data_IF_080693396271
#
_entry.id   IF_080693396271
#
_cell.length_a   1.000
_cell.length_b   1.000
_cell.length_c   1.000
_cell.angle_alpha   90.00
_cell.angle_beta   90.00
_cell.angle_gamma   90.00
#
_symmetry.space_group_name_H-M   'P 1'
#
loop_
_entity.id
_entity.type
_entity.pdbx_description
1 polymer ?
#
# COMPACT_ATOMS: atom_id res chain seq x y z
N UNK A 1 20.28 8.79 -20.76
CA UNK A 1 21.69 9.63 -20.88
C UNK A 1 22.69 8.40 -20.85
N UNK A 2 22.75 7.70 -19.62
CA UNK A 2 23.82 6.78 -19.49
C UNK A 2 23.36 5.72 -20.39
N UNK A 3 22.72 4.88 -20.68
CA UNK A 3 22.53 4.04 -21.77
C UNK A 3 23.00 4.00 -23.20
N UNK A 4 22.41 5.82 -23.84
CA UNK A 4 23.26 6.06 -24.88
C UNK A 4 24.79 6.09 -24.65
N UNK A 5 25.52 6.27 -23.93
CA UNK A 5 27.25 6.82 -23.22
C UNK A 5 27.49 5.31 -23.36
N UNK A 6 26.74 4.34 -22.67
CA UNK A 6 27.52 3.12 -22.61
C UNK A 6 26.92 2.03 -23.95
N UNK A 7 26.30 2.72 -24.76
CA UNK A 7 25.97 1.89 -26.14
C UNK A 7 25.02 1.01 -25.81
N UNK A 8 24.47 0.77 -24.78
CA UNK A 8 23.61 -0.18 -24.80
C UNK A 8 22.06 0.22 -24.38
N UNK A 9 21.00 -0.66 -24.42
CA UNK A 9 19.63 -0.74 -24.18
C UNK A 9 19.08 0.03 -22.77
N UNK A 10 17.84 0.79 -22.65
CA UNK A 10 17.65 0.53 -21.25
C UNK A 10 16.21 0.34 -21.15
N UNK A 11 15.66 -0.15 -19.84
CA UNK A 11 14.24 -0.51 -19.57
C UNK A 11 13.80 0.03 -18.51
N UNK A 12 12.34 -0.18 -18.08
CA UNK A 12 11.81 0.00 -17.46
C UNK A 12 10.88 -0.93 -17.17
N UNK A 13 11.49 -1.31 -15.57
CA UNK A 13 10.38 -3.01 -15.13
C UNK A 13 9.43 -2.31 -14.33
N UNK A 14 8.36 -3.30 -14.52
CA UNK A 14 6.70 -2.84 -13.84
C UNK A 14 6.98 -1.56 -13.56
N UNK A 15 6.76 -0.26 -13.58
CA UNK A 15 7.02 0.98 -13.10
C UNK A 15 5.69 1.13 -12.32
N UNK A 16 5.79 2.19 -10.66
CA UNK A 16 4.72 2.40 -10.04
C UNK A 16 3.60 2.59 -10.72
N UNK A 17 3.71 3.44 -11.60
CA UNK A 17 2.07 3.14 -12.65
C UNK A 17 1.79 2.54 -13.45
N UNK A 18 1.91 1.02 -13.46
CA UNK A 18 1.16 -0.12 -14.24
C UNK A 18 0.32 -0.22 -14.02
N UNK A 19 -1.01 -0.07 -14.76
CA UNK A 19 -2.10 -0.10 -14.68
C UNK A 19 -2.88 -1.69 -15.81
N UNK A 20 -3.55 -2.47 -14.77
CA UNK A 20 -4.35 -3.90 -15.13
C UNK A 20 -5.34 -3.65 -14.57
N UNK A 21 -6.44 -3.08 -14.04
CA UNK A 21 -6.96 -2.62 -13.41
C UNK A 21 -8.40 -3.04 -14.39
N UNK A 22 -8.72 -4.08 -13.54
CA UNK A 22 -10.28 -4.43 -13.94
C UNK A 22 -11.16 -2.82 -14.11
N UNK A 23 -12.37 -2.89 -14.60
CA UNK A 23 -13.35 -2.21 -15.17
C UNK A 23 -14.06 -1.61 -13.40
N UNK A 24 -14.27 -2.51 -13.12
CA UNK A 24 -14.95 -1.99 -11.64
C UNK A 24 -13.86 -1.53 -10.91
N UNK A 25 -12.50 -1.72 -10.60
CA UNK A 25 -11.80 -0.72 -9.97
C UNK A 25 -11.17 0.32 -10.42
N UNK A 26 -12.03 0.84 -11.08
CA UNK A 26 -11.05 1.87 -11.75
C UNK A 26 -12.31 2.99 -11.13
N UNK A 27 -13.21 2.22 -10.87
CA UNK A 27 -14.51 3.48 -10.90
C UNK A 27 -14.78 3.77 -9.12
N UNK A 28 -15.00 5.31 -8.81
CA UNK A 28 -15.15 5.60 -7.60
C UNK A 28 -16.64 6.34 -7.84
N UNK A 29 -16.96 6.61 -6.42
CA UNK A 29 -18.47 7.24 -6.45
C UNK A 29 -18.41 8.67 -7.27
N UNK A 30 -17.91 9.77 -7.85
CA UNK A 30 -17.59 10.60 -8.60
C UNK A 30 -17.19 10.31 -9.93
N UNK A 31 -17.70 10.55 -10.75
CA UNK A 31 -17.03 10.16 -12.48
C UNK A 31 -15.72 10.88 -12.90
N UNK A 32 -15.66 12.14 -12.23
CA UNK A 32 -14.24 12.94 -12.21
C UNK A 32 -13.36 12.91 -11.44
N UNK A 33 -13.57 11.41 -10.72
CA UNK A 33 -12.30 11.23 -9.50
C UNK A 33 -12.23 9.71 -10.04
N UNK A 34 -11.35 9.37 -11.07
CA UNK A 34 -11.22 8.02 -11.19
C UNK A 34 -10.23 7.44 -10.47
N UNK A 35 -10.29 6.17 -9.54
CA UNK A 35 -9.36 5.19 -9.22
C UNK A 35 -7.71 5.39 -9.68
N UNK A 36 -6.64 5.32 -9.42
CA UNK A 36 -5.53 5.24 -10.26
C UNK A 36 -4.53 4.31 -9.63
N UNK A 37 -4.30 3.50 -10.72
CA UNK A 37 -2.92 2.34 -9.96
C UNK A 37 -1.51 2.84 -9.52
N UNK A 38 -0.88 3.17 -8.33
CA UNK A 38 -0.02 3.68 -8.13
C UNK A 38 -0.29 2.79 -6.49
N UNK A 39 1.07 2.02 -6.97
CA UNK A 39 1.57 0.77 -6.11
C UNK A 39 3.41 0.62 -6.34
N UNK A 40 3.55 -0.44 -5.47
CA UNK A 40 4.97 -0.93 -4.87
C UNK A 40 5.41 -1.58 -5.95
N UNK A 41 4.90 -1.72 -7.72
CA UNK A 41 4.69 -3.05 -8.64
C UNK A 41 5.57 -3.36 -8.75
N UNK A 42 7.08 -2.79 -8.65
CA UNK A 42 8.48 -3.41 -9.12
C UNK A 42 8.56 -5.10 -8.17
N UNK A 43 8.70 -4.81 -6.81
CA UNK A 43 8.63 -5.23 -5.71
C UNK A 43 7.20 -6.74 -5.65
N UNK A 44 6.10 -5.90 -5.80
CA UNK A 44 4.55 -6.74 -5.76
C UNK A 44 4.85 -7.99 -6.74
N UNK A 45 4.97 -7.15 -8.17
CA UNK A 45 5.43 -8.85 -8.81
C UNK A 45 6.66 -9.55 -9.09
N UNK A 46 7.54 -8.70 -8.39
CA UNK A 46 9.11 -10.04 -8.30
C UNK A 46 8.62 -11.22 -7.12
N UNK A 47 7.83 -10.61 -5.88
CA UNK A 47 7.92 -11.60 -5.27
C UNK A 47 6.48 -12.38 -5.30
N UNK A 48 5.87 -12.16 -6.24
CA UNK A 48 4.85 -13.47 -6.50
C UNK A 48 5.12 -14.27 -7.67
N UNK A 49 6.26 -13.69 -8.73
CA UNK A 49 7.02 -14.52 -8.90
C UNK A 49 8.00 -15.29 -8.88
N UNK A 50 8.50 -14.97 -7.65
CA UNK A 50 9.78 -15.80 -6.50
C UNK A 50 8.89 -16.63 -6.19
N UNK A 51 7.98 -16.42 -5.14
CA UNK A 51 6.58 -17.55 -4.61
C UNK A 51 5.87 -18.48 -5.98
N UNK A 52 5.12 -18.23 -6.87
CA UNK A 52 5.10 -18.95 -8.12
C UNK A 52 6.20 -20.35 -8.72
N UNK A 53 7.39 -19.89 -8.23
CA UNK A 53 8.65 -20.06 -8.87
C UNK A 53 8.96 -21.89 -7.81
N UNK A 54 8.76 -21.21 -6.48
CA UNK A 54 8.83 -21.92 -5.00
C UNK A 54 8.14 -23.10 -5.11
N UNK A 55 7.02 -22.51 -5.34
CA UNK A 55 5.82 -23.73 -5.39
C UNK A 55 5.83 -24.79 -6.38
N UNK A 56 6.62 -24.23 -7.88
CA UNK A 56 6.75 -25.34 -8.91
C UNK A 56 5.44 -24.95 -10.14
N UNK A 57 4.71 -23.70 -9.46
CA UNK A 57 3.71 -22.94 -10.67
C UNK A 57 3.86 -21.61 -11.18
N UNK A 58 3.42 -21.25 -12.28
CA UNK A 58 3.31 -20.25 -13.10
C UNK A 58 2.38 -18.72 -12.29
N UNK A 59 2.94 -17.87 -12.48
CA UNK A 59 2.57 -17.02 -11.44
C UNK A 59 1.27 -16.39 -12.56
N UNK A 60 1.05 -16.98 -14.01
CA UNK A 60 -0.46 -16.80 -14.78
C UNK A 60 -1.32 -17.65 -14.32
N UNK A 61 -1.19 -18.81 -13.32
CA UNK A 61 -2.01 -19.61 -12.52
C UNK A 61 -2.56 -19.40 -11.53
N UNK A 62 -2.18 -18.35 -11.10
CA UNK A 62 -2.56 -17.65 -9.68
C UNK A 62 -3.56 -16.61 -8.96
N UNK A 63 -3.67 -16.62 -8.19
CA UNK A 63 -4.49 -15.67 -7.39
C UNK A 63 -4.01 -14.80 -5.86
N UNK A 64 -3.19 -13.85 -6.06
CA UNK A 64 -2.56 -14.34 -5.04
C UNK A 64 -2.86 -12.47 -4.46
N UNK A 65 -2.36 -12.59 -3.07
CA UNK A 65 -2.87 -10.91 -2.06
C UNK A 65 -1.56 -10.56 -1.91
N UNK A 66 -0.49 -9.63 -2.49
CA UNK A 66 0.36 -9.18 -2.65
C UNK A 66 0.79 -7.88 -1.42
N UNK A 67 1.16 -7.82 -0.12
CA UNK A 67 1.37 -6.80 0.90
C UNK A 67 2.66 -6.01 1.10
N UNK A 68 2.97 -5.06 0.16
CA UNK A 68 3.93 -4.22 1.01
C UNK A 68 4.02 -3.03 1.62
N UNK A 69 4.71 -3.47 2.62
CA UNK A 69 4.43 -2.55 3.82
C UNK A 69 5.93 -2.08 3.89
N UNK A 70 6.28 -0.94 3.65
CA UNK A 70 7.31 -0.12 3.78
C UNK A 70 6.75 1.80 4.31
N UNK A 71 7.39 2.61 3.89
CA UNK A 71 7.11 3.82 4.35
C UNK A 71 5.78 4.22 3.57
N UNK A 72 4.94 3.43 2.36
CA UNK A 72 3.19 3.49 2.67
C UNK A 72 3.38 2.18 2.66
N UNK A 73 1.68 2.01 2.16
CA UNK A 73 1.65 0.21 2.07
C UNK A 73 0.84 0.22 0.82
N UNK A 74 0.81 -1.10 0.05
CA UNK A 74 -0.21 -1.25 -0.96
C UNK A 74 -0.37 -2.68 -0.83
N UNK A 75 -1.67 -2.53 -0.74
CA UNK A 75 -2.39 -4.17 -0.82
C UNK A 75 -2.87 -4.52 -2.65
N UNK A 76 -2.37 -5.05 -3.04
CA UNK A 76 -2.85 -5.79 -4.75
C UNK A 76 -3.47 -7.18 -4.41
N UNK A 77 -4.29 -6.94 -5.77
CA UNK A 77 -5.06 -8.42 -5.99
C UNK A 77 -4.19 -8.95 -7.26
N UNK A 78 -3.59 -9.94 -6.68
CA UNK A 78 -2.82 -10.66 -8.51
C UNK A 78 -3.83 -11.75 -9.04
N UNK A 79 -4.73 -11.67 -10.23
CA UNK A 79 -5.27 -12.21 -11.15
C UNK A 79 -4.59 -13.00 -11.78
N UNK A 80 -4.48 -14.01 -11.97
CA UNK A 80 -3.60 -14.77 -13.57
C UNK A 80 -2.84 -14.03 -14.22
N UNK A 81 -1.49 -13.79 -13.01
CA UNK A 81 -0.23 -12.48 -13.56
C UNK A 81 -0.48 -11.05 -13.81
N UNK A 82 -1.79 -10.71 -13.62
CA UNK A 82 -2.00 -9.29 -13.49
C UNK A 82 -2.65 -8.97 -12.01
N UNK A 83 -2.24 -7.60 -11.54
CA UNK A 83 -2.81 -6.27 -10.57
C UNK A 83 -3.73 -5.81 -11.11
N UNK A 84 -5.57 -6.84 -10.94
CA UNK A 84 -6.57 -6.45 -11.13
C UNK A 84 -7.20 -5.16 -10.34
N UNK A 85 -6.82 -4.98 -9.13
CA UNK A 85 -7.05 -3.69 -8.15
C UNK A 85 -6.46 -3.99 -7.21
N UNK A 86 -5.74 -2.33 -6.26
CA UNK A 86 -4.85 -2.10 -5.64
C UNK A 86 -5.08 -0.89 -5.33
N UNK A 87 -4.63 -0.53 -3.72
CA UNK A 87 -5.47 0.74 -3.22
C UNK A 87 -3.62 1.45 -4.20
N UNK A 88 -4.30 3.10 -4.06
CA UNK A 88 -3.66 4.10 -4.26
C UNK A 88 -2.14 4.11 -2.65
N UNK A 89 -1.42 3.65 -2.84
CA UNK A 89 -0.23 3.42 -1.54
C UNK A 89 0.35 5.22 -1.34
N UNK A 90 0.29 5.83 -2.38
CA UNK A 90 0.97 7.49 -2.54
C UNK A 90 -0.20 8.59 -2.02
N UNK A 91 -1.55 8.40 -2.53
CA UNK A 91 -2.65 9.69 -2.56
C UNK A 91 -3.68 9.39 -1.83
N UNK A 92 -3.13 8.78 -0.81
CA UNK A 92 -5.04 8.79 0.18
C UNK A 92 -5.93 7.99 -0.30
N UNK A 93 -5.19 6.09 -0.27
CA UNK A 93 -6.43 5.37 -0.17
C UNK A 93 -5.68 4.46 0.78
N UNK A 94 -6.82 3.37 0.88
CA UNK A 94 -5.80 1.83 1.67
C UNK A 94 -5.33 2.48 3.10
N UNK A 95 -4.57 1.49 3.90
CA UNK A 95 -4.35 1.80 5.17
C UNK A 95 -3.45 3.22 5.32
N UNK A 96 -3.14 3.46 6.21
CA UNK A 96 -2.54 4.45 6.62
C UNK A 96 -1.12 3.74 6.84
N UNK A 97 0.00 4.82 6.80
CA UNK A 97 1.24 4.30 6.66
C UNK A 97 2.01 4.63 7.26
N UNK A 98 3.71 4.50 7.70
CA UNK A 98 4.41 5.17 8.24
C UNK A 98 4.46 6.68 8.15
N UNK A 99 4.36 6.81 6.43
CA UNK A 99 4.31 8.26 6.59
C UNK A 99 3.08 8.72 5.18
N UNK A 100 2.03 7.89 5.03
CA UNK A 100 0.71 8.10 4.02
C UNK A 100 -0.51 8.09 5.25
N UNK A 101 -1.27 9.26 4.64
CA UNK A 101 -2.24 9.40 5.59
C UNK A 101 -3.46 8.24 5.17
N UNK A 102 -2.96 6.99 4.04
CA UNK A 102 -4.42 6.38 3.72
C UNK A 102 -5.77 7.03 3.18
N UNK A 103 -6.76 6.24 3.46
CA UNK A 103 -7.75 6.50 2.97
C UNK A 103 -8.48 7.58 4.16
N UNK A 104 -9.11 8.82 4.09
CA UNK A 104 -9.33 9.65 5.10
C UNK A 104 -11.37 10.31 4.73
N UNK A 105 -12.00 10.66 6.41
CA UNK A 105 -12.94 10.53 6.27
C UNK A 105 -13.13 11.85 5.04
N UNK A 106 -14.25 11.65 3.89
CA UNK A 106 -14.04 12.52 2.68
C UNK A 106 -14.72 13.74 2.78
N UNK A 107 -15.75 13.71 4.46
CA UNK A 107 -16.83 15.01 4.33
C UNK A 107 -15.50 16.42 5.15
N UNK A 108 -15.08 15.63 6.27
CA UNK A 108 -14.26 16.19 7.47
C UNK A 108 -12.72 17.14 6.63
N UNK A 109 -12.24 15.79 5.14
CA UNK A 109 -11.10 16.37 4.92
C UNK A 109 -11.45 17.27 3.57
N UNK A 110 -12.56 17.64 3.40
CA UNK A 110 -12.86 18.12 2.67
C UNK A 110 -13.29 20.10 3.28
N UNK A 111 -13.82 19.96 4.87
CA UNK A 111 -13.77 20.78 5.43
C UNK A 111 -13.00 21.67 5.64
N UNK A 112 -11.33 21.21 5.65
CA UNK A 112 -10.47 20.96 6.30
C UNK A 112 -9.70 21.81 4.90
N UNK A 113 -9.77 21.15 4.13
CA UNK A 113 -9.33 21.56 2.91
C UNK A 113 -9.97 23.49 2.61
N UNK A 114 -10.95 23.42 2.84
CA UNK A 114 -11.70 24.63 2.75
C UNK A 114 -11.72 25.65 4.13
N UNK A 115 -11.00 25.31 5.09
CA UNK A 115 -10.82 26.24 6.18
C UNK A 115 -10.01 27.30 6.36
N UNK A 116 -9.19 27.23 5.26
CA UNK A 116 -8.52 28.77 4.98
C UNK A 116 -7.06 28.54 5.71
N UNK A 117 -6.93 27.40 6.66
CA UNK A 117 -5.73 27.31 7.77
C UNK A 117 -4.14 26.56 6.98
N UNK A 118 -4.44 26.13 5.80
CA UNK A 118 -3.98 25.32 4.83
C UNK A 118 -3.84 25.58 3.25
N UNK A 119 -1.86 25.75 2.83
CA UNK A 119 -2.10 25.87 1.62
C UNK A 119 -2.36 24.28 0.89
N UNK A 120 -2.68 24.51 -0.36
CA UNK A 120 -2.71 23.13 -1.25
C UNK A 120 -1.24 22.38 -1.23
N UNK A 121 -0.17 22.95 -0.97
CA UNK A 121 1.25 22.48 -0.86
C UNK A 121 1.12 21.64 0.66
N UNK A 122 0.64 22.10 1.86
CA UNK A 122 0.69 21.91 3.05
C UNK A 122 -0.55 20.31 2.88
N UNK A 123 -1.47 20.75 2.95
CA UNK A 123 -2.44 19.57 2.72
C UNK A 123 -2.24 18.25 1.56
N UNK A 124 -1.68 18.66 0.59
CA UNK A 124 -0.32 17.08 -0.17
C UNK A 124 0.42 16.76 1.02
N UNK A 125 1.12 17.90 1.66
CA UNK A 125 1.80 17.09 2.46
C UNK A 125 1.72 15.85 3.48
N UNK A 126 0.20 16.48 4.06
CA UNK A 126 -0.36 15.64 5.23
C UNK A 126 -1.02 14.22 4.62
N UNK A 127 -1.37 14.65 3.64
CA UNK A 127 -1.49 13.15 2.67
C UNK A 127 -0.36 12.05 2.54
N UNK A 128 0.62 13.01 2.32
CA UNK A 128 1.98 11.76 1.69
C UNK A 128 3.16 12.76 2.18
N UNK A 129 3.73 11.99 3.04
CA UNK A 129 5.23 12.39 3.96
C UNK A 129 4.98 12.99 5.01
N UNK A 130 4.11 13.47 6.04
CA UNK A 130 3.60 13.36 7.18
C UNK A 130 2.24 13.23 7.17
N UNK A 131 1.82 12.34 7.02
CA UNK A 131 0.75 11.50 7.32
C UNK A 131 0.73 10.06 8.42
N UNK A 132 0.01 9.44 8.70
CA UNK A 132 0.12 8.03 9.12
C UNK A 132 0.95 8.20 10.46
N UNK A 133 1.68 7.53 10.90
CA UNK A 133 2.29 7.53 11.98
C UNK A 133 3.01 8.50 11.96
N UNK A 134 3.77 8.85 11.16
CA UNK A 134 4.37 9.84 11.44
C UNK A 134 3.07 11.29 12.01
N UNK A 135 2.48 11.84 11.54
CA UNK A 135 1.11 12.52 11.83
C UNK A 135 0.78 12.36 13.32
N UNK A 136 0.84 11.05 13.88
CA UNK A 136 0.18 10.89 15.50
C UNK A 136 1.29 10.50 16.15
N UNK A 137 2.46 9.95 15.63
CA UNK A 137 3.66 9.78 16.71
C UNK A 137 4.87 10.92 16.72
N UNK A 138 4.44 11.80 15.45
CA UNK A 138 5.99 12.61 15.37
C UNK A 138 7.50 11.82 14.61
N UNK A 139 7.22 10.37 14.58
CA UNK A 139 8.14 9.82 14.02
C UNK A 139 7.84 8.77 12.97
N UNK A 140 8.49 8.32 12.07
CA UNK A 140 7.93 7.49 10.96
C UNK A 140 8.99 5.86 11.20
N UNK A 141 9.59 6.12 12.30
CA UNK A 141 10.57 4.95 12.75
C UNK A 141 10.02 3.90 13.30
N UNK A 142 9.52 2.92 12.40
CA UNK A 142 8.53 1.54 12.84
C UNK A 142 9.19 0.80 13.68
N UNK A 143 10.69 0.86 13.62
CA UNK A 143 11.79 -0.09 14.84
C UNK A 143 11.22 0.17 16.28
N UNK A 144 11.34 1.59 16.52
CA UNK A 144 11.32 2.46 17.82
C UNK A 144 9.65 2.64 18.04
N UNK A 145 8.75 2.22 16.96
CA UNK A 145 7.05 2.21 17.38
C UNK A 145 7.42 1.18 17.79
N UNK A 146 7.59 -0.02 17.20
CA UNK A 146 7.16 -1.46 17.64
C UNK A 146 7.88 -1.62 18.73
N UNK A 147 8.89 -1.23 19.43
CA UNK A 147 9.44 -1.09 20.85
C UNK A 147 8.77 -0.77 21.94
N UNK A 148 8.00 0.26 21.11
CA UNK A 148 7.22 0.99 22.45
C UNK A 148 5.70 0.53 22.53
N UNK A 149 5.24 0.10 21.50
CA UNK A 149 4.06 -0.80 21.59
C UNK A 149 3.81 -1.71 22.18
N UNK A 150 5.46 -2.58 22.07
CA UNK A 150 5.26 -3.46 23.05
C UNK A 150 5.95 -3.86 24.34
N UNK A 151 6.13 -2.48 24.81
CA UNK A 151 6.43 -2.56 26.13
C UNK A 151 5.28 -1.79 26.65
N UNK A 152 3.67 -1.64 25.89
CA UNK A 152 2.55 -0.96 26.09
C UNK A 152 2.09 0.28 26.34
N UNK A 153 3.49 1.09 25.70
CA UNK A 153 3.65 2.83 25.94
C UNK A 153 1.69 3.16 25.20
N UNK A 154 1.17 3.98 25.03
CA UNK A 154 0.30 4.56 24.32
C UNK A 154 0.81 6.25 24.21
N UNK A 155 0.61 6.96 22.84
CA UNK A 155 -0.50 6.28 21.82
C UNK A 155 0.47 5.31 21.48
N UNK A 156 1.30 5.06 21.12
CA UNK A 156 2.32 4.27 19.88
C UNK A 156 1.59 2.64 20.13
N UNK A 157 0.73 2.11 20.85
CA UNK A 157 0.31 0.82 20.43
C UNK A 157 -0.55 1.01 19.52
N UNK A 158 -1.82 1.84 20.15
CA UNK A 158 -2.99 2.22 19.79
C UNK A 158 -3.12 2.39 18.33
N UNK A 159 -2.03 3.50 17.89
CA UNK A 159 -1.64 3.71 16.58
C UNK A 159 -1.07 2.80 15.71
N UNK A 160 -0.37 2.05 16.41
CA UNK A 160 0.29 0.90 15.23
C UNK A 160 -0.59 0.02 15.13
N UNK A 161 -1.40 -0.56 16.36
CA UNK A 161 -2.33 -1.40 15.90
C UNK A 161 -3.55 -0.80 14.65
N UNK A 162 -3.75 -0.04 15.06
CA UNK A 162 -4.59 0.76 13.94
C UNK A 162 -4.36 1.12 12.55
N UNK A 163 -2.63 0.93 12.47
CA UNK A 163 -2.43 0.65 11.20
C UNK A 163 -2.58 -0.66 10.39
N UNK A 164 -2.10 -2.06 11.65
CA UNK A 164 -2.00 -3.11 11.44
C UNK A 164 -3.53 -3.38 11.26
N UNK A 165 -4.87 -3.43 11.51
CA UNK A 165 -5.87 -3.38 11.70
C UNK A 165 -6.56 -3.15 10.19
N UNK A 166 -6.17 -1.57 9.73
CA UNK A 166 -6.05 -0.86 8.74
C UNK A 166 -5.88 -1.99 7.45
N UNK A 167 -4.74 -2.64 7.59
CA UNK A 167 -3.95 -3.85 6.33
C UNK A 167 -4.59 -4.79 6.39
N UNK A 168 -4.76 -5.58 7.65
CA UNK A 168 -5.65 -6.71 7.38
C UNK A 168 -7.37 -6.56 6.99
N UNK A 169 -7.81 -5.12 6.74
CA UNK A 169 -8.90 -4.77 6.36
C UNK A 169 -8.74 -4.60 4.99
N UNK A 170 -7.76 -4.23 4.58
CA UNK A 170 -7.53 -3.71 2.68
C UNK A 170 -7.20 -5.56 2.48
N UNK A 171 -6.46 -6.80 2.55
CA UNK A 171 -6.30 -7.16 2.59
C UNK A 171 -7.69 -8.35 2.62
N UNK A 172 -8.37 -8.05 3.32
CA UNK A 172 -10.18 -8.58 3.08
C UNK A 172 -10.71 -8.09 2.03
N UNK A 173 -10.55 -7.02 1.77
CA UNK A 173 -11.53 -5.92 0.60
C UNK A 173 -10.57 -6.81 -0.73
N UNK A 174 -9.46 -6.52 -1.12
CA UNK A 174 -8.68 -7.56 -2.02
C UNK A 174 -9.57 -8.75 -2.83
N UNK A 175 -10.07 -9.01 -1.33
CA UNK A 175 -10.11 -10.68 -1.23
C UNK A 175 -11.61 -11.06 -2.76
N UNK A 176 -12.29 -9.74 -2.67
CA UNK A 176 -13.66 -9.16 -3.47
C UNK A 176 -13.23 -9.72 -4.89
N UNK A 177 -11.73 -9.18 -5.16
CA UNK A 177 -11.22 -9.21 -6.65
C UNK A 177 -11.00 -10.39 -7.09
N UNK A 178 -10.73 -11.22 -6.42
CA UNK A 178 -10.25 -12.42 -6.52
C UNK A 178 -11.68 -13.65 -6.31
N UNK A 179 -12.98 -13.05 -5.85
CA UNK A 179 -13.95 -13.68 -5.50
C UNK A 179 -13.93 -14.43 -4.61
N UNK A 180 -12.71 -14.20 -3.23
CA UNK A 180 -12.67 -15.28 -2.00
C UNK A 180 -11.75 -16.36 -3.06
N UNK A 181 -11.10 -16.48 -4.10
CA UNK A 181 -10.00 -17.51 -4.72
C UNK A 181 -8.79 -16.76 -3.98
N UNK A 182 -8.07 -17.30 -3.27
CA UNK A 182 -6.89 -16.95 -2.62
C UNK A 182 -6.17 -17.60 -2.76
N UNK A 183 -4.77 -17.91 -3.54
CA UNK A 183 -3.84 -18.95 -3.52
C UNK A 183 -3.20 -19.01 -2.36
N UNK A 184 -2.49 -17.63 -1.91
CA UNK A 184 -1.92 -17.35 -1.20
C UNK A 184 -1.73 -15.51 -0.71
N UNK A 185 -1.95 -15.06 0.35
CA UNK A 185 -1.06 -13.64 1.09
C UNK A 185 0.99 -14.13 1.30
N UNK A 186 1.12 -12.64 0.50
CA UNK A 186 2.60 -12.46 0.56
C UNK A 186 2.51 -11.35 1.03
N UNK A 187 3.38 -11.11 1.97
CA UNK A 187 3.70 -9.90 2.84
C UNK A 187 5.16 -9.49 2.93
N UNK A 188 5.79 -8.55 2.29
CA UNK A 188 6.99 -8.03 1.84
C UNK A 188 6.97 -6.52 2.54
N UNK A 189 8.35 -6.14 2.11
CA UNK A 189 8.75 -5.12 2.33
C UNK A 189 9.58 -4.48 3.68
N UNK A 190 10.08 -3.51 4.26
CA UNK A 190 10.53 -3.53 5.56
C UNK A 190 10.08 -4.19 6.71
N UNK A 191 8.77 -3.22 6.85
CA UNK A 191 7.59 -3.74 8.28
C UNK A 191 7.32 -5.05 8.03
N UNK A 192 7.61 -6.18 7.17
CA UNK A 192 7.29 -7.56 7.42
C UNK A 192 8.21 -8.57 7.56
N UNK A 193 9.34 -7.97 8.06
CA UNK A 193 10.72 -8.79 9.24
C UNK A 193 10.37 -8.19 10.43
N UNK A 194 8.99 -7.54 10.87
CA UNK A 194 8.73 -7.67 12.05
C UNK A 194 7.65 -8.54 12.64
N UNK A 195 8.07 -9.75 13.36
CA UNK A 195 7.07 -10.88 13.79
C UNK A 195 5.66 -10.14 14.11
N UNK A 196 5.69 -9.10 14.92
CA UNK A 196 4.82 -8.76 15.76
C UNK A 196 3.99 -7.89 14.71
N UNK A 197 3.96 -7.31 13.69
CA UNK A 197 3.42 -6.79 13.01
C UNK A 197 2.55 -7.95 11.91
N UNK A 198 3.46 -9.02 11.58
CA UNK A 198 2.55 -9.73 10.63
C UNK A 198 2.02 -10.58 11.62
N UNK A 199 1.81 -11.35 12.80
CA UNK A 199 1.00 -11.72 13.73
C UNK A 199 -0.51 -10.90 13.74
N UNK A 200 -0.01 -9.83 13.27
CA UNK A 200 -1.42 -9.26 13.90
C UNK A 200 -2.53 -9.07 12.29
N UNK A 201 -1.83 -8.88 11.26
CA UNK A 201 -2.11 -9.10 10.10
C UNK A 201 -2.67 -10.49 10.26
N UNK A 202 -2.43 -11.36 10.06
CA UNK A 202 -2.46 -12.97 9.92
C UNK A 202 -3.66 -13.72 10.45
#
# INVERSE_FOLDING_TARGET
ILAKEAGCRSFIADPEVVDEFMPEARLSGLPMLERRSVFHALNGKAVARLYAREIGRRYDELNLIVVHMGGGISVAAHRMGKVVDVNNALNGDGPYAPERAGTLPADQFAELCFSGKYTLREIKKMINGRGGLAAHLGTNDTRLIEQKALAGEEPYKGVLEGMLYGTAREIGARSVALRGKVDAIIITGGIAHSKYCVDRIV
#
